data_IF_185348724169
#
_entry.id   IF_185348724169
#
_cell.length_a   1.000
_cell.length_b   1.000
_cell.length_c   1.000
_cell.angle_alpha   90.00
_cell.angle_beta   90.00
_cell.angle_gamma   90.00
#
_symmetry.space_group_name_H-M   'P 1'
#
loop_
_entity.id
_entity.type
_entity.pdbx_description
1 polymer ?
#
# COMPACT_ATOMS: atom_id res chain seq x y z
N UNK A 1 76.92 3.52 6.98
CA UNK A 1 77.71 2.78 5.49
C UNK A 1 76.07 2.29 5.03
N UNK A 2 75.62 2.97 4.54
CA UNK A 2 75.79 2.91 2.63
C UNK A 2 75.44 0.77 2.42
N UNK A 3 75.11 0.53 1.52
CA UNK A 3 74.00 0.92 0.33
C UNK A 3 73.16 0.04 0.11
N UNK A 4 72.05 -0.69 -0.16
CA UNK A 4 71.69 -0.87 -1.72
C UNK A 4 70.46 -0.96 -2.16
N UNK A 5 69.83 -0.58 -3.05
CA UNK A 5 68.32 0.04 -3.50
C UNK A 5 68.24 -1.33 -4.88
N UNK A 6 66.64 -1.71 -4.81
CA UNK A 6 66.08 -2.44 -5.64
C UNK A 6 64.41 -2.29 -5.95
N UNK A 7 64.90 -0.86 -7.03
CA UNK A 7 63.32 -0.71 -7.63
C UNK A 7 62.47 -2.17 -7.64
N UNK A 8 61.29 -2.55 -8.25
CA UNK A 8 60.78 -3.74 -9.17
C UNK A 8 59.42 -2.90 -9.26
N UNK A 9 59.68 -2.51 -10.48
CA UNK A 9 58.73 -2.28 -11.61
C UNK A 9 57.08 -2.13 -10.84
N UNK A 10 56.41 -0.63 -11.15
CA UNK A 10 54.90 -0.13 -11.77
C UNK A 10 55.05 -1.32 -12.77
N UNK A 11 53.88 -2.28 -13.06
CA UNK A 11 53.02 -2.71 -14.38
C UNK A 11 51.68 -2.22 -14.37
N UNK A 12 51.56 -1.03 -14.94
CA UNK A 12 50.09 -0.91 -15.51
C UNK A 12 49.20 -1.78 -16.32
N UNK A 13 48.02 -2.43 -15.73
CA UNK A 13 47.29 -2.54 -16.67
C UNK A 13 45.97 -2.24 -16.44
N UNK A 14 46.08 -0.71 -17.14
CA UNK A 14 44.88 -0.69 -18.01
C UNK A 14 43.79 -1.73 -18.18
N UNK A 15 42.43 -1.80 -17.89
CA UNK A 15 41.47 -1.04 -17.95
C UNK A 15 40.21 -1.74 -18.37
N UNK A 16 38.78 -1.99 -17.54
CA UNK A 16 38.02 -1.83 -17.80
C UNK A 16 37.04 -0.53 -16.62
N UNK A 17 37.46 0.41 -17.81
CA UNK A 17 36.15 1.13 -17.11
C UNK A 17 34.92 0.59 -17.21
N UNK A 18 33.94 0.50 -16.51
CA UNK A 18 32.50 0.12 -16.74
C UNK A 18 32.10 2.07 -17.15
N UNK A 19 32.07 2.14 -18.07
CA UNK A 19 31.79 3.48 -18.66
C UNK A 19 29.86 3.43 -18.85
N UNK A 20 29.34 3.62 -17.53
CA UNK A 20 28.02 4.00 -17.54
C UNK A 20 27.66 4.88 -17.94
N UNK A 21 28.06 5.46 -19.05
CA UNK A 21 27.72 6.61 -20.34
C UNK A 21 26.08 6.64 -20.96
N UNK A 22 25.47 5.73 -20.89
CA UNK A 22 24.41 5.62 -21.45
C UNK A 22 22.99 5.92 -20.53
N UNK A 23 23.41 5.12 -19.28
CA UNK A 23 22.64 5.04 -18.51
C UNK A 23 22.17 5.72 -17.68
N UNK A 24 22.49 7.18 -17.75
CA UNK A 24 22.61 8.72 -17.59
C UNK A 24 21.88 9.09 -17.76
N UNK A 25 22.17 9.23 -19.08
CA UNK A 25 21.65 10.11 -19.95
C UNK A 25 20.08 9.71 -20.39
N UNK A 26 19.99 8.16 -20.06
CA UNK A 26 18.14 7.64 -20.11
C UNK A 26 17.77 8.21 -19.16
N UNK A 27 17.95 8.05 -17.52
CA UNK A 27 17.54 8.62 -16.66
C UNK A 27 16.77 9.94 -16.82
N UNK A 28 17.96 11.02 -17.03
CA UNK A 28 17.65 12.57 -17.78
C UNK A 28 16.64 12.94 -18.37
N UNK A 29 17.24 11.81 -19.70
CA UNK A 29 16.07 12.19 -21.04
C UNK A 29 14.34 11.73 -20.65
N UNK A 30 14.11 11.07 -20.05
CA UNK A 30 12.81 10.43 -19.65
C UNK A 30 12.34 11.17 -18.12
N UNK A 31 13.22 11.62 -17.29
CA UNK A 31 12.92 12.07 -16.43
C UNK A 31 12.66 13.44 -16.60
N UNK A 32 13.08 14.38 -17.22
CA UNK A 32 12.82 15.76 -18.21
C UNK A 32 11.29 16.05 -18.54
N UNK A 33 10.90 15.07 -19.27
CA UNK A 33 10.06 15.25 -20.38
C UNK A 33 8.36 15.49 -19.67
N UNK A 34 7.99 14.81 -18.77
CA UNK A 34 6.66 14.79 -18.18
C UNK A 34 6.09 14.78 -17.37
N UNK A 35 6.23 15.73 -16.92
CA UNK A 35 5.34 16.61 -15.67
C UNK A 35 3.81 17.16 -16.38
N UNK A 36 3.50 16.72 -16.76
CA UNK A 36 1.84 16.94 -17.35
C UNK A 36 1.00 15.98 -16.85
N UNK A 37 0.54 16.09 -15.86
CA UNK A 37 -1.13 15.53 -15.61
C UNK A 37 -1.74 14.58 -16.43
N UNK A 38 -1.82 13.25 -16.32
CA UNK A 38 -2.63 12.42 -16.70
C UNK A 38 -3.07 11.49 -15.42
N UNK A 39 -3.85 11.66 -15.00
CA UNK A 39 -4.77 10.38 -13.79
C UNK A 39 -5.17 9.36 -14.72
N UNK A 40 -4.85 7.98 -14.31
CA UNK A 40 -4.70 6.92 -14.99
C UNK A 40 -6.31 6.05 -14.22
N UNK A 41 -7.12 5.98 -15.21
CA UNK A 41 -8.41 5.40 -14.00
C UNK A 41 -8.10 3.71 -13.99
N UNK A 42 -7.77 3.95 -12.57
CA UNK A 42 -7.62 2.26 -12.15
C UNK A 42 -9.24 2.12 -11.92
N UNK A 43 -10.79 2.83 -12.03
CA UNK A 43 -11.83 2.41 -12.12
C UNK A 43 -12.47 1.52 -12.89
N UNK A 44 -12.21 0.89 -13.61
CA UNK A 44 -12.80 0.12 -14.70
C UNK A 44 -13.64 -1.48 -14.13
N UNK A 45 -13.21 -1.78 -13.05
CA UNK A 45 -13.18 -2.85 -12.66
C UNK A 45 -14.80 -2.73 -11.39
N UNK A 46 -15.09 -2.20 -11.28
CA UNK A 46 -16.30 -1.94 -10.19
C UNK A 46 -17.52 -0.93 -10.58
N UNK A 47 -18.69 -1.19 -10.72
CA UNK A 47 -19.76 -0.53 -11.49
C UNK A 47 -20.75 -1.94 -10.79
N UNK A 48 -21.92 -1.57 -9.74
CA UNK A 48 -23.20 -2.23 -9.62
C UNK A 48 -24.25 -1.12 -8.91
N UNK A 49 -25.46 -1.54 -9.15
CA UNK A 49 -26.73 -0.36 -9.58
C UNK A 49 -26.65 -0.63 -7.71
N UNK A 50 -27.38 0.77 -7.32
CA UNK A 50 -27.98 1.05 -6.01
C UNK A 50 -29.69 0.63 -5.90
N UNK A 51 -30.20 -0.09 -4.56
CA UNK A 51 -31.52 -0.19 -3.94
C UNK A 51 -31.94 0.48 -2.91
N UNK A 52 -32.84 1.16 -3.21
CA UNK A 52 -34.09 1.78 -2.19
C UNK A 52 -33.69 2.33 -0.99
N UNK A 53 -33.82 3.47 -0.18
CA UNK A 53 -33.31 3.84 0.83
C UNK A 53 -33.86 3.88 1.86
N UNK A 54 -35.05 3.35 2.10
CA UNK A 54 -36.15 3.95 3.22
C UNK A 54 -35.73 2.73 5.00
N UNK A 55 -35.16 1.49 4.59
CA UNK A 55 -34.53 0.65 5.35
C UNK A 55 -33.55 0.50 6.19
N UNK A 56 -32.66 1.83 5.68
CA UNK A 56 -31.22 2.09 6.00
C UNK A 56 -30.88 3.20 7.31
N UNK A 57 -32.37 3.65 7.59
CA UNK A 57 -31.94 4.93 8.64
C UNK A 57 -32.41 4.56 9.75
N UNK A 58 -33.11 4.02 10.30
CA UNK A 58 -33.65 3.17 11.73
C UNK A 58 -32.06 2.24 11.64
N UNK A 59 -31.98 1.37 10.68
CA UNK A 59 -31.05 0.27 11.37
C UNK A 59 -29.48 1.17 11.34
N UNK A 60 -29.48 2.05 10.38
CA UNK A 60 -27.82 2.56 10.80
C UNK A 60 -28.04 3.70 12.15
N UNK A 61 -29.25 3.95 12.50
CA UNK A 61 -29.15 5.04 14.31
C UNK A 61 -28.86 3.62 15.35
N UNK A 62 -29.57 2.45 14.71
CA UNK A 62 -29.45 1.20 16.19
C UNK A 62 -28.71 0.71 15.93
N UNK A 63 -27.35 0.42 15.01
CA UNK A 63 -26.44 -0.23 14.97
C UNK A 63 -25.10 1.09 15.37
N UNK A 64 -25.24 1.92 15.19
CA UNK A 64 -24.39 3.38 15.99
C UNK A 64 -24.63 3.19 17.30
N UNK A 65 -25.90 3.24 17.52
CA UNK A 65 -25.76 3.45 19.32
C UNK A 65 -25.41 1.51 19.71
N UNK A 66 -25.06 0.99 19.01
CA UNK A 66 -24.72 -0.43 19.51
C UNK A 66 -23.10 -0.07 19.67
N UNK A 67 -22.65 -0.37 18.62
CA UNK A 67 -20.98 0.28 18.95
C UNK A 67 -20.64 1.69 19.61
N UNK A 68 -21.52 2.72 19.81
CA UNK A 68 -21.04 3.65 21.06
C UNK A 68 -21.15 2.77 22.19
N UNK A 69 -22.30 2.04 22.50
CA UNK A 69 -21.99 1.05 23.78
C UNK A 69 -21.12 -0.02 23.58
N UNK A 70 -20.82 -0.67 22.65
CA UNK A 70 -19.28 -1.17 22.68
C UNK A 70 -17.84 -0.37 22.91
N UNK A 71 -17.58 0.54 22.40
CA UNK A 71 -16.98 1.43 22.62
C UNK A 71 -16.51 1.95 24.23
N UNK A 72 -17.79 2.08 24.73
CA UNK A 72 -17.79 2.20 26.21
C UNK A 72 -17.45 1.14 27.39
N UNK A 73 -18.01 -0.03 27.07
CA UNK A 73 -17.95 -1.07 27.63
C UNK A 73 -16.45 -1.54 27.73
N UNK A 74 -15.34 -1.49 26.37
CA UNK A 74 -14.30 -1.56 25.99
C UNK A 74 -13.53 -0.72 27.24
N UNK A 75 -13.89 0.22 27.63
CA UNK A 75 -12.76 1.28 28.42
C UNK A 75 -13.42 0.98 29.79
N UNK A 76 -14.59 0.14 30.27
CA UNK A 76 -14.56 -0.37 31.10
C UNK A 76 -15.60 0.65 31.78
N UNK A 77 -15.96 1.91 31.16
CA UNK A 77 -16.64 3.31 31.46
C UNK A 77 -18.21 2.75 31.89
N UNK A 78 -19.12 3.10 33.20
CA UNK A 78 -19.89 3.39 33.53
C UNK A 78 -20.75 4.53 32.61
N UNK A 79 -21.88 4.66 32.29
CA UNK A 79 -22.50 5.38 31.84
C UNK A 79 -22.38 6.47 32.11
N UNK A 80 -22.40 6.43 33.55
CA UNK A 80 -22.14 8.17 34.15
C UNK A 80 -20.81 8.82 33.97
N UNK A 81 -20.02 7.99 33.83
CA UNK A 81 -18.33 8.36 33.73
C UNK A 81 -18.52 8.92 32.54
N UNK A 82 -18.54 7.92 31.46
CA UNK A 82 -18.75 8.25 30.12
C UNK A 82 -19.60 9.39 29.83
N UNK A 83 -20.92 9.65 30.16
CA UNK A 83 -21.14 11.06 29.81
C UNK A 83 -20.51 12.36 30.21
N UNK A 84 -19.89 11.93 31.31
CA UNK A 84 -19.02 13.23 31.65
C UNK A 84 -17.37 13.16 30.87
N UNK A 85 -17.09 12.32 30.07
CA UNK A 85 -16.29 12.44 29.88
C UNK A 85 -16.42 12.91 27.91
N UNK A 86 -17.76 12.61 27.33
CA UNK A 86 -18.38 13.22 26.62
C UNK A 86 -18.91 14.52 26.57
N UNK A 87 -19.06 14.94 27.63
CA UNK A 87 -19.62 16.11 27.59
C UNK A 87 -21.36 16.12 26.85
N UNK A 88 -21.91 15.12 27.45
CA UNK A 88 -23.37 14.71 26.54
C UNK A 88 -23.92 13.90 28.01
N UNK A 89 -25.23 14.23 28.16
CA UNK A 89 -26.17 13.94 29.49
C UNK A 89 -26.51 12.42 29.31
N UNK A 90 -26.40 11.99 30.61
CA UNK A 90 -26.30 10.42 31.24
C UNK A 90 -27.81 9.92 30.34
N UNK A 91 -28.89 10.60 29.86
CA UNK A 91 -30.08 10.27 29.60
C UNK A 91 -30.11 10.37 27.84
N UNK A 92 -29.10 11.44 27.43
CA UNK A 92 -29.21 11.57 25.87
C UNK A 92 -27.86 10.52 25.60
N UNK A 93 -26.75 10.23 26.03
CA UNK A 93 -25.87 8.95 26.04
C UNK A 93 -26.98 7.56 26.15
N UNK A 94 -27.89 7.67 27.58
CA UNK A 94 -28.33 6.42 26.99
C UNK A 94 -29.39 5.78 25.68
N UNK A 95 -30.08 7.29 25.59
CA UNK A 95 -31.10 6.92 24.26
C UNK A 95 -30.49 6.66 23.22
N UNK A 96 -29.19 7.30 22.80
CA UNK A 96 -28.33 6.96 21.60
C UNK A 96 -27.65 5.58 21.61
N UNK A 97 -27.33 5.40 23.10
CA UNK A 97 -26.59 3.85 22.90
C UNK A 97 -27.80 2.73 22.54
N UNK A 98 -29.38 2.71 22.74
CA UNK A 98 -30.14 2.47 22.39
C UNK A 98 -30.79 2.19 21.59
N UNK A 99 -30.60 3.25 20.42
CA UNK A 99 -30.54 3.80 18.92
C UNK A 99 -32.69 4.16 19.07
N UNK A 100 -32.63 5.17 20.48
CA UNK A 100 -33.80 5.59 20.42
C UNK A 100 -33.69 7.30 20.22
N UNK A 101 -32.55 7.54 20.22
CA UNK A 101 -32.35 8.40 19.62
C UNK A 101 -31.20 8.68 18.82
N UNK A 102 -31.50 9.67 17.93
CA UNK A 102 -30.34 9.71 16.64
C UNK A 102 -29.53 11.10 17.00
N UNK A 103 -28.52 11.35 17.43
CA UNK A 103 -27.61 12.50 17.60
C UNK A 103 -27.16 13.14 16.57
N UNK A 104 -27.06 14.14 16.86
CA UNK A 104 -25.97 15.10 15.94
C UNK A 104 -25.20 15.10 15.92
N UNK A 105 -24.00 15.62 14.33
CA UNK A 105 -22.84 15.88 14.00
C UNK A 105 -21.92 16.09 15.65
N UNK A 106 -22.39 17.33 16.66
CA UNK A 106 -21.52 17.92 17.48
C UNK A 106 -21.85 16.66 19.13
N UNK A 107 -22.62 16.25 18.56
CA UNK A 107 -22.78 14.99 19.37
C UNK A 107 -21.75 14.09 19.38
N UNK A 108 -21.76 13.19 18.40
CA UNK A 108 -20.75 12.13 17.76
C UNK A 108 -19.45 12.78 18.23
N UNK A 109 -19.07 14.03 17.36
CA UNK A 109 -17.35 14.27 17.75
C UNK A 109 -17.18 14.42 19.16
N UNK A 110 -18.09 14.63 20.00
CA UNK A 110 -18.44 14.71 21.64
C UNK A 110 -18.08 13.78 22.03
N UNK A 111 -18.43 12.26 21.37
CA UNK A 111 -18.76 10.85 21.75
C UNK A 111 -17.61 10.05 21.46
N UNK A 112 -16.95 10.62 20.23
CA UNK A 112 -15.58 10.41 19.52
C UNK A 112 -14.49 10.65 20.39
N UNK A 113 -14.42 12.05 21.19
CA UNK A 113 -13.40 12.49 21.36
C UNK A 113 -13.78 12.17 23.02
N UNK A 114 -14.55 11.69 23.53
CA UNK A 114 -14.77 11.36 25.27
C UNK A 114 -14.32 10.10 25.53
N UNK A 115 -14.28 9.01 24.23
CA UNK A 115 -14.51 7.36 24.41
C UNK A 115 -13.14 7.11 23.38
N UNK A 116 -12.69 8.80 23.21
CA UNK A 116 -10.96 8.07 22.39
C UNK A 116 -11.20 6.96 21.48
N UNK A 117 -12.22 6.89 20.20
CA UNK A 117 -12.08 6.13 19.23
C UNK A 117 -12.14 7.54 17.54
N UNK A 118 -12.08 6.32 17.01
CA UNK A 118 -12.02 7.08 15.21
C UNK A 118 -14.01 7.08 14.89
N UNK A 119 -14.10 8.30 14.48
CA UNK A 119 -15.79 8.52 13.74
C UNK A 119 -15.87 7.37 12.83
N UNK A 120 -15.14 6.89 12.14
CA UNK A 120 -15.21 5.72 10.90
C UNK A 120 -15.92 4.98 11.60
N UNK A 121 -15.19 4.46 13.01
CA UNK A 121 -15.19 3.62 13.44
C UNK A 121 -16.67 3.15 14.09
N UNK A 122 -17.33 4.05 14.20
CA UNK A 122 -19.33 4.69 14.26
C UNK A 122 -19.66 4.04 13.48
N UNK A 123 -19.70 4.24 12.03
CA UNK A 123 -19.66 4.26 10.67
C UNK A 123 -19.40 2.77 10.31
N UNK A 124 -18.50 2.13 10.60
CA UNK A 124 -18.01 0.66 10.51
C UNK A 124 -17.18 0.37 9.63
N UNK A 125 -16.28 0.80 9.31
CA UNK A 125 -14.48 0.62 8.80
C UNK A 125 -14.23 0.29 9.36
N UNK A 126 -14.58 -0.87 10.12
CA UNK A 126 -13.37 -1.99 11.17
C UNK A 126 -14.43 -3.00 10.90
N UNK A 127 -13.87 -3.71 10.04
CA UNK A 127 -14.61 -5.04 9.77
C UNK A 127 -14.22 -5.90 11.04
N UNK A 128 -14.64 -6.27 12.35
CA UNK A 128 -14.31 -7.38 12.82
C UNK A 128 -12.98 -8.23 12.08
N UNK A 129 -11.80 -8.55 12.65
CA UNK A 129 -11.70 -9.92 11.98
C UNK A 129 -11.72 -11.35 12.59
N UNK A 130 -13.20 -11.39 12.09
CA UNK A 130 -13.61 -12.71 12.25
C UNK A 130 -12.96 -13.90 10.81
N UNK A 131 -11.86 -15.01 11.19
CA UNK A 131 -11.81 -16.00 10.22
C UNK A 131 -12.73 -16.28 9.45
N UNK A 132 -12.86 -15.21 8.10
CA UNK A 132 -13.84 -15.61 7.11
C UNK A 132 -13.69 -16.92 6.39
N UNK A 133 -12.52 -17.53 6.13
CA UNK A 133 -12.46 -19.17 5.60
C UNK A 133 -11.98 -18.72 4.67
N UNK A 134 -12.39 -17.37 3.81
CA UNK A 134 -12.05 -16.79 2.42
C UNK A 134 -10.51 -17.68 1.62
N UNK A 135 -10.88 -18.41 0.67
CA UNK A 135 -9.92 -18.75 0.46
C UNK A 135 -9.70 -18.76 -1.27
N UNK A 136 -8.68 -18.26 -2.29
CA UNK A 136 -9.02 -18.84 -3.62
C UNK A 136 -7.22 -19.69 -3.84
N UNK A 137 -7.57 -20.48 -4.72
CA UNK A 137 -6.48 -21.84 -5.40
C UNK A 137 -6.29 -21.18 -6.89
N UNK A 138 -5.17 -20.75 -7.18
CA UNK A 138 -4.59 -20.99 -8.81
C UNK A 138 -3.65 -21.85 -8.77
N UNK A 139 -3.75 -22.97 -9.58
CA UNK A 139 -2.94 -23.68 -10.00
C UNK A 139 -1.62 -23.65 -10.97
N UNK A 140 -0.30 -23.82 -11.40
CA UNK A 140 0.17 -23.60 -12.35
C UNK A 140 -0.14 -23.30 -13.24
N UNK A 141 0.08 -22.29 -14.27
CA UNK A 141 -0.23 -21.73 -15.35
C UNK A 141 -1.80 -21.73 -16.13
N UNK A 142 -3.05 -21.51 -14.85
CA UNK A 142 -4.54 -21.39 -15.02
C UNK A 142 -5.02 -20.11 -14.52
N UNK A 143 -4.01 -19.39 -14.12
CA UNK A 143 -4.17 -18.04 -13.52
C UNK A 143 -4.31 -16.84 -14.74
N UNK A 144 -5.37 -15.81 -14.52
CA UNK A 144 -6.06 -15.14 -15.58
C UNK A 144 -4.53 -14.70 -16.41
N UNK A 145 -4.59 -14.25 -17.54
CA UNK A 145 -3.81 -13.88 -18.52
C UNK A 145 -3.71 -12.39 -18.78
N UNK A 146 -3.11 -11.11 -18.98
CA UNK A 146 -2.78 -9.83 -19.40
C UNK A 146 -1.64 -9.70 -19.71
N UNK A 147 -1.62 -9.34 -20.89
CA UNK A 147 0.02 -8.45 -21.61
C UNK A 147 0.02 -7.28 -22.19
N UNK A 148 0.70 -6.47 -20.91
CA UNK A 148 0.53 -4.98 -21.21
C UNK A 148 2.22 -4.28 -21.18
N UNK A 149 3.01 -3.74 -21.78
CA UNK A 149 3.89 -3.20 -22.00
C UNK A 149 5.42 -3.82 -22.28
N UNK A 150 5.59 -5.24 -22.46
CA UNK A 150 6.55 -5.83 -22.12
C UNK A 150 6.59 -6.30 -20.62
N UNK A 151 5.41 -6.50 -20.09
CA UNK A 151 4.90 -7.69 -18.91
C UNK A 151 3.66 -8.61 -19.66
N UNK A 152 4.02 -9.95 -19.40
CA UNK A 152 3.28 -11.03 -19.01
C UNK A 152 2.99 -11.74 -18.03
N UNK A 153 1.29 -10.75 -17.68
CA UNK A 153 1.10 -11.11 -16.12
C UNK A 153 0.22 -12.17 -16.05
N UNK A 154 0.59 -12.86 -14.81
CA UNK A 154 -0.42 -14.29 -14.84
C UNK A 154 -1.12 -13.88 -13.45
N UNK A 155 -2.32 -13.41 -13.17
CA UNK A 155 -3.07 -12.95 -12.24
C UNK A 155 -3.58 -14.05 -11.37
N UNK A 156 -2.92 -14.11 -10.09
CA UNK A 156 -3.54 -15.25 -9.33
C UNK A 156 -4.88 -14.58 -8.55
N UNK A 157 -5.18 -15.73 -7.66
CA UNK A 157 -6.47 -15.63 -6.87
C UNK A 157 -7.75 -15.32 -7.39
N UNK A 158 -8.30 -15.14 -8.47
CA UNK A 158 -8.83 -14.37 -9.34
C UNK A 158 -10.33 -14.48 -8.83
N UNK A 159 -10.58 -15.80 -8.14
CA UNK A 159 -11.84 -16.21 -7.49
C UNK A 159 -12.13 -15.55 -6.68
N UNK A 160 -11.55 -14.59 -5.93
CA UNK A 160 -12.16 -13.79 -4.58
C UNK A 160 -11.85 -12.69 -5.21
N UNK A 161 -13.02 -11.46 -4.59
CA UNK A 161 -13.48 -10.30 -4.78
C UNK A 161 -12.70 -9.64 -3.47
N UNK A 162 -12.72 -8.65 -3.44
CA UNK A 162 -12.38 -7.93 -2.47
C UNK A 162 -11.12 -8.58 -1.51
N UNK A 163 -10.07 -8.37 -2.48
CA UNK A 163 -8.89 -8.90 -1.66
C UNK A 163 -7.84 -7.51 -1.30
N UNK A 164 -7.19 -7.85 0.28
CA UNK A 164 -6.51 -6.62 0.38
C UNK A 164 -5.16 -6.48 -0.52
N UNK A 165 -4.63 -7.30 -1.12
CA UNK A 165 -3.66 -7.20 -2.06
C UNK A 165 -4.13 -8.43 -3.58
N UNK A 166 -3.28 -7.77 -4.61
CA UNK A 166 -3.77 -8.52 -5.71
C UNK A 166 -2.01 -9.26 -6.10
N UNK A 167 -2.32 -10.69 -5.79
CA UNK A 167 -0.51 -11.14 -6.17
C UNK A 167 -0.41 -11.41 -7.61
N UNK A 168 0.33 -11.53 -8.57
CA UNK A 168 0.37 -11.43 -9.88
C UNK A 168 1.95 -11.96 -10.26
N UNK A 169 2.17 -13.15 -10.97
CA UNK A 169 3.62 -13.79 -11.66
C UNK A 169 3.54 -13.05 -12.81
N UNK A 170 4.61 -12.28 -12.95
CA UNK A 170 5.01 -11.67 -14.24
C UNK A 170 6.36 -12.21 -14.30
N UNK A 171 6.04 -12.18 -16.40
CA UNK A 171 7.26 -12.32 -17.09
C UNK A 171 7.64 -11.20 -17.34
N UNK A 172 8.62 -10.46 -17.25
CA UNK A 172 9.21 -9.36 -17.59
C UNK A 172 9.97 -9.38 -19.10
N UNK A 173 9.25 -9.58 -20.60
CA UNK A 173 10.59 -8.83 -21.49
C UNK A 173 10.89 -7.50 -22.04
N UNK A 174 10.67 -7.11 -21.28
CA UNK A 174 11.36 -5.88 -21.20
C UNK A 174 12.62 -5.55 -21.17
N UNK A 175 13.48 -5.50 -22.25
CA UNK A 175 15.02 -5.55 -21.64
C UNK A 175 15.31 -3.79 -21.77
N UNK A 176 14.46 -2.90 -21.96
CA UNK A 176 14.71 -1.67 -22.46
C UNK A 176 13.63 -0.54 -21.98
N UNK A 177 13.84 0.66 -21.28
CA UNK A 177 12.54 1.28 -20.31
C UNK A 177 11.93 2.16 -21.77
N UNK A 178 12.29 1.97 -23.18
CA UNK A 178 11.82 2.54 -24.39
C UNK A 178 10.64 1.83 -24.51
N UNK A 179 10.34 1.07 -23.84
CA UNK A 179 8.93 -0.10 -23.73
C UNK A 179 7.52 0.42 -23.15
N UNK A 180 8.16 1.20 -22.29
CA UNK A 180 7.36 1.97 -21.21
C UNK A 180 6.96 4.07 -21.88
N UNK A 181 5.95 4.37 -21.95
CA UNK A 181 5.49 5.53 -22.50
C UNK A 181 5.53 6.03 -21.52
N UNK A 182 5.21 5.45 -20.41
CA UNK A 182 4.83 6.25 -18.71
C UNK A 182 5.29 5.01 -17.66
N UNK A 183 5.83 5.56 -16.17
CA UNK A 183 5.51 4.44 -15.08
C UNK A 183 4.46 4.32 -14.43
N UNK A 184 4.34 3.31 -14.23
CA UNK A 184 3.26 2.95 -12.86
C UNK A 184 3.07 3.59 -11.85
N UNK A 185 2.06 4.04 -11.49
CA UNK A 185 1.28 4.63 -10.01
C UNK A 185 0.35 4.30 -9.93
N UNK A 186 -0.30 4.37 -8.70
CA UNK A 186 -1.31 3.75 -8.02
C UNK A 186 -1.21 4.17 -6.25
N UNK A 187 -2.41 4.38 -5.54
CA UNK A 187 -2.26 4.52 -4.50
C UNK A 187 -1.89 2.55 -3.52
N UNK A 188 -0.92 2.10 -2.76
CA UNK A 188 -0.79 1.14 -1.75
C UNK A 188 0.55 0.96 -2.29
N UNK A 189 1.02 -0.48 -1.71
CA UNK A 189 2.34 -0.70 -1.39
C UNK A 189 2.74 -1.82 -2.35
N UNK A 190 3.48 -2.38 -3.05
CA UNK A 190 4.75 -3.38 -3.66
C UNK A 190 4.98 -3.70 -2.92
N UNK A 191 4.89 -5.33 -3.49
CA UNK A 191 6.12 -6.49 -2.88
C UNK A 191 6.56 -7.17 -3.96
N UNK A 192 7.85 -6.94 -4.67
CA UNK A 192 7.93 -7.88 -5.58
C UNK A 192 9.43 -8.88 -5.30
N UNK A 193 9.36 -10.07 -5.46
CA UNK A 193 10.63 -10.88 -5.44
C UNK A 193 10.56 -11.56 -6.66
N UNK A 194 11.75 -11.93 -7.16
CA UNK A 194 12.84 -12.35 -8.36
C UNK A 194 13.12 -13.71 -8.17
N UNK A 195 12.06 -14.80 -8.98
CA UNK A 195 11.90 -16.20 -9.39
C UNK A 195 13.60 -16.64 -10.05
N UNK A 196 13.27 -15.73 -11.19
CA UNK A 196 14.89 -16.12 -12.42
C UNK A 196 15.27 -14.87 -13.37
N UNK A 197 16.47 -14.88 -13.49
CA UNK A 197 16.78 -13.80 -14.01
C UNK A 197 17.37 -13.15 -13.32
N UNK A 198 17.50 -11.85 -14.14
CA UNK A 198 17.81 -10.57 -13.03
C UNK A 198 16.58 -9.55 -13.42
N UNK A 199 16.45 -8.54 -12.55
CA UNK A 199 15.98 -7.10 -12.98
C UNK A 199 16.50 -5.80 -12.46
N UNK A 200 16.28 -4.96 -13.14
CA UNK A 200 16.43 -3.53 -12.78
C UNK A 200 15.05 -2.49 -12.22
N UNK A 201 14.60 -2.18 -11.04
CA UNK A 201 13.94 -1.52 -10.90
C UNK A 201 14.07 0.38 -10.90
N UNK A 202 13.21 0.97 -11.59
CA UNK A 202 13.29 2.29 -11.67
C UNK A 202 12.29 2.62 -10.91
N UNK A 203 12.25 3.84 -10.10
CA UNK A 203 11.63 4.54 -9.33
C UNK A 203 12.28 6.29 -9.20
N UNK A 204 10.77 7.03 -9.45
CA UNK A 204 11.16 8.38 -9.43
C UNK A 204 12.33 8.97 -8.12
N UNK A 205 12.06 8.19 -7.33
CA UNK A 205 12.85 8.59 -6.10
C UNK A 205 14.36 8.25 -5.48
N UNK A 206 14.44 6.95 -6.20
CA UNK A 206 15.56 6.29 -5.45
C UNK A 206 16.75 5.66 -7.24
N UNK A 207 17.32 5.87 -6.99
CA UNK A 207 18.63 5.23 -8.06
C UNK A 207 18.15 4.07 -8.43
N UNK A 208 18.33 3.32 -9.94
CA UNK A 208 18.01 1.97 -10.38
C UNK A 208 18.65 0.98 -9.55
N UNK A 209 17.65 0.20 -8.95
CA UNK A 209 17.95 -0.77 -8.47
C UNK A 209 17.86 -2.27 -8.75
N UNK A 210 18.75 -2.83 -8.99
CA UNK A 210 19.41 -4.24 -9.78
C UNK A 210 19.03 -5.13 -8.54
N UNK A 211 18.06 -6.09 -9.21
CA UNK A 211 17.87 -7.58 -8.13
C UNK A 211 18.19 -8.96 -9.32
N UNK A 212 18.52 -9.62 -8.30
CA UNK A 212 19.00 -11.01 -8.72
C UNK A 212 17.79 -11.99 -8.30
N UNK A 213 17.64 -13.26 -8.71
CA UNK A 213 16.96 -14.32 -8.64
C UNK A 213 17.24 -14.71 -6.70
N UNK A 214 16.10 -14.93 -5.96
CA UNK A 214 15.81 -14.93 -4.32
C UNK A 214 15.16 -13.47 -3.92
N UNK A 215 16.06 -12.15 -4.74
CA UNK A 215 15.95 -11.22 -4.26
C UNK A 215 14.44 -10.42 -3.91
N UNK A 216 14.34 -9.72 -3.48
CA UNK A 216 13.00 -8.75 -3.08
C UNK A 216 13.13 -7.45 -2.94
N UNK A 217 11.29 -6.68 -2.84
CA UNK A 217 12.11 -5.00 -3.33
C UNK A 217 10.50 -4.48 -2.56
N UNK A 218 10.32 -3.75 -1.35
CA UNK A 218 9.22 -3.24 -1.13
C UNK A 218 9.26 -1.88 -1.33
N UNK A 219 8.49 -1.41 -1.65
CA UNK A 219 8.12 -0.01 -1.98
C UNK A 219 6.38 0.80 -2.45
N UNK A 220 6.42 1.95 -1.94
CA UNK A 220 5.37 2.58 -2.19
C UNK A 220 4.86 2.66 -3.62
N UNK A 221 3.92 2.23 -4.47
CA UNK A 221 3.43 2.50 -5.59
C UNK A 221 2.98 3.70 -5.68
N UNK A 222 2.90 4.68 -5.20
CA UNK A 222 2.64 6.36 -5.70
C UNK A 222 3.68 7.01 -6.69
N UNK A 223 5.20 6.13 -5.64
CA UNK A 223 6.10 6.82 -6.81
C UNK A 223 5.60 5.93 -7.77
N UNK A 224 6.34 6.80 -8.77
CA UNK A 224 6.68 6.40 -10.48
C UNK A 224 7.50 5.15 -10.58
N UNK A 225 7.17 3.98 -10.75
CA UNK A 225 8.12 3.15 -10.90
C UNK A 225 7.97 2.14 -12.60
N UNK A 226 8.93 1.86 -13.08
CA UNK A 226 9.00 0.62 -13.94
C UNK A 226 10.31 -0.67 -13.87
N UNK A 227 10.18 -2.10 -14.23
CA UNK A 227 10.88 -2.79 -14.14
C UNK A 227 11.06 -3.27 -15.13
N UNK A 228 12.77 -3.70 -15.54
CA UNK A 228 13.27 -4.23 -16.92
C UNK A 228 13.93 -5.74 -16.78
N UNK A 229 13.74 -6.35 -17.34
CA UNK A 229 14.95 -7.77 -17.30
C UNK A 229 16.53 -7.25 -18.18
N UNK A 230 17.70 -7.72 -17.05
CA UNK A 230 18.59 -6.98 -17.15
C UNK A 230 19.72 -8.57 -17.00
N UNK A 231 19.05 -9.65 -17.41
CA UNK A 231 19.13 -10.99 -17.74
C UNK A 231 19.21 -11.32 -19.43
N UNK A 232 20.38 -12.16 -20.00
CA UNK A 232 20.01 -12.36 -21.31
C UNK A 232 18.66 -13.12 -21.85
N UNK A 233 17.98 -13.72 -21.01
CA UNK A 233 16.43 -13.99 -20.72
C UNK A 233 15.42 -13.26 -20.12
N UNK A 234 13.79 -13.65 -20.26
CA UNK A 234 13.24 -12.85 -19.90
C UNK A 234 13.45 -12.78 -18.49
N UNK A 235 13.29 -12.28 -17.54
CA UNK A 235 13.29 -12.35 -15.84
C UNK A 235 11.61 -13.02 -15.68
N UNK A 236 11.85 -13.48 -14.83
CA UNK A 236 10.04 -14.13 -13.93
C UNK A 236 10.28 -13.49 -12.60
N UNK A 237 9.15 -12.74 -11.71
CA UNK A 237 9.19 -11.94 -10.82
C UNK A 237 7.97 -12.43 -9.97
N UNK A 238 7.41 -13.27 -8.74
CA UNK A 238 6.07 -12.65 -8.38
C UNK A 238 6.20 -11.38 -7.73
N UNK A 239 4.88 -10.66 -7.54
CA UNK A 239 4.61 -9.28 -7.59
C UNK A 239 3.23 -9.42 -7.02
N UNK A 240 3.24 -8.50 -5.87
CA UNK A 240 1.54 -8.35 -4.57
C UNK A 240 1.75 -7.24 -4.43
N UNK A 241 0.83 -6.50 -4.93
CA UNK A 241 0.24 -5.16 -5.22
C UNK A 241 -0.61 -4.93 -4.03
N UNK A 242 -1.21 -3.76 -3.29
CA UNK A 242 -2.01 -3.28 -2.41
C UNK A 242 -3.09 -1.95 -3.29
N UNK A 243 -4.19 -1.93 -2.97
CA UNK A 243 -5.00 -0.50 -3.09
C UNK A 243 -4.79 -0.02 -2.24
N UNK A 244 -5.45 1.69 -2.03
CA UNK A 244 -5.33 2.59 -1.24
C UNK A 244 -6.49 2.33 0.10
N UNK A 245 -6.71 1.10 0.34
CA UNK A 245 -7.84 0.93 1.40
C UNK A 245 -7.29 -0.17 2.57
N UNK A 246 -5.85 -0.23 2.42
CA UNK A 246 -5.34 -0.88 3.58
C UNK A 246 -5.44 -0.01 4.84
N UNK A 247 -5.79 -0.77 6.19
CA UNK A 247 -5.20 -0.13 6.96
C UNK A 247 -4.46 0.35 7.55
N UNK A 248 -3.60 1.58 7.58
CA UNK A 248 -2.03 1.66 8.29
C UNK A 248 -2.49 1.98 9.71
N UNK A 249 -2.34 1.02 10.48
CA UNK A 249 -1.93 1.01 11.91
C UNK A 249 -0.65 2.40 12.08
N UNK A 250 -0.99 3.52 12.15
CA UNK A 250 -0.54 4.70 12.38
C UNK A 250 0.51 4.04 13.96
N UNK A 251 1.64 4.34 13.50
CA UNK A 251 2.46 3.87 15.06
C UNK A 251 1.85 5.72 15.93
N UNK A 252 1.36 5.66 17.32
CA UNK A 252 0.77 6.55 17.86
C UNK A 252 2.05 7.17 18.64
N UNK A 253 2.40 8.37 17.74
CA UNK A 253 3.58 8.98 18.14
C UNK A 253 3.94 9.67 19.91
N UNK A 254 3.78 9.00 21.01
CA UNK A 254 4.03 9.97 21.64
C UNK A 254 5.65 10.25 21.79
N UNK A 255 5.70 11.02 21.57
CA UNK A 255 7.35 11.72 21.86
C UNK A 255 6.72 12.55 22.51
N UNK A 256 6.93 12.91 24.26
CA UNK A 256 6.21 13.80 25.14
C UNK A 256 7.69 14.27 25.10
N UNK A 257 8.23 15.70 25.11
CA UNK A 257 9.39 16.16 26.19
C UNK A 257 9.18 16.02 27.52
N UNK A 258 10.86 16.00 27.67
CA UNK A 258 11.02 15.47 29.03
C UNK A 258 12.19 16.61 28.84
N UNK A 259 11.95 17.69 29.17
CA UNK A 259 12.66 18.89 30.14
C UNK A 259 13.50 17.84 31.28
N UNK A 260 14.62 18.54 30.84
CA UNK A 260 16.02 18.05 32.18
C UNK A 260 16.87 19.09 32.22
N UNK A 261 16.87 19.83 33.15
CA UNK A 261 17.28 20.72 34.75
C UNK A 261 18.21 21.77 33.62
#
# INVERSE_FOLDING_TARGET
MRTAFRRGRFGLFSGVSADCGPARRAFSRCYDRKQKRHTFPYTSIFSMPSLSTNHTAEQSAIDLGRRVKRARLAHDLTLETASRLCGVSRSALSKIENGLMSPTFDVLQKIVRGLQIDLAELFGTAPALSASGRRALTRKDEGQRHAYRGYQMELLATDLAHKAMLPFRIRISAHTLDAFDDWGRHEGEEFLYVISGSVCLYSELYAPTHLNAGDSLYFDSRTGHAAISTSEDDAEVLWMATGGGVPTGSPSSTADAVDAR
#
